data_IF_431512892485
#
_entry.id   IF_431512892485
#
_cell.length_a   1.000
_cell.length_b   1.000
_cell.length_c   1.000
_cell.angle_alpha   90.00
_cell.angle_beta   90.00
_cell.angle_gamma   90.00
#
_symmetry.space_group_name_H-M   'P 1'
#
loop_
_entity.id
_entity.type
_entity.pdbx_description
1 polymer ?
#
# COMPACT_ATOMS: atom_id res chain seq x y z
N UNK A 1 32.30 13.58 13.62
CA UNK A 1 31.59 14.41 14.10
C UNK A 1 30.99 15.68 13.09
N UNK A 2 30.33 16.01 12.59
CA UNK A 2 29.49 17.45 11.93
C UNK A 2 28.43 17.49 12.11
N UNK A 3 27.23 17.85 12.45
CA UNK A 3 26.46 19.06 12.55
C UNK A 3 25.33 18.93 11.81
N UNK A 4 24.31 18.36 12.19
CA UNK A 4 23.01 18.72 13.01
C UNK A 4 22.81 19.94 12.74
N UNK A 5 21.86 20.23 12.37
CA UNK A 5 20.84 21.70 12.09
C UNK A 5 19.21 21.36 12.21
N UNK A 6 18.51 21.62 13.15
CA UNK A 6 17.02 22.15 13.46
C UNK A 6 15.98 21.50 12.60
N UNK A 7 15.21 21.14 13.19
CA UNK A 7 14.01 21.65 14.19
C UNK A 7 13.82 23.16 13.84
N UNK A 8 12.53 22.97 13.85
CA UNK A 8 11.15 24.21 13.53
C UNK A 8 9.40 23.85 13.82
N UNK A 9 9.52 23.40 15.25
CA UNK A 9 7.68 23.41 15.74
C UNK A 9 7.35 24.89 15.11
N UNK A 10 5.80 24.86 14.60
CA UNK A 10 4.66 26.05 14.68
C UNK A 10 3.51 25.01 15.64
N UNK A 11 3.38 25.12 16.42
CA UNK A 11 2.06 24.31 17.14
C UNK A 11 1.31 26.19 17.19
N UNK A 12 -0.04 25.79 16.65
CA UNK A 12 -1.29 27.29 16.65
C UNK A 12 -2.67 26.53 17.39
N UNK A 13 -2.17 27.26 18.93
CA UNK A 13 -3.06 26.78 19.52
C UNK A 13 -4.56 27.84 19.80
N UNK A 14 -5.38 27.75 19.28
CA UNK A 14 -6.61 28.34 19.81
C UNK A 14 -8.39 28.09 19.84
N UNK A 15 -8.08 28.82 21.25
CA UNK A 15 -9.32 28.31 21.87
C UNK A 15 -10.64 29.21 22.48
N UNK A 16 -11.62 29.36 21.98
CA UNK A 16 -12.98 29.64 23.10
C UNK A 16 -14.04 29.68 22.07
N UNK A 17 -14.91 28.91 21.81
CA UNK A 17 -16.26 28.80 22.94
C UNK A 17 -17.70 30.16 23.05
N UNK A 18 -18.68 29.23 22.78
CA UNK A 18 -20.16 29.48 23.51
C UNK A 18 -20.91 30.17 22.35
N UNK A 19 -22.57 30.85 22.33
CA UNK A 19 -23.11 30.01 22.29
C UNK A 19 -24.81 30.13 21.59
N UNK A 20 -25.26 29.66 20.93
CA UNK A 20 -27.01 29.51 21.04
C UNK A 20 -27.38 30.29 19.78
N UNK A 21 -28.58 30.12 18.91
CA UNK A 21 -29.73 29.86 19.24
C UNK A 21 -30.78 29.74 17.85
N UNK A 22 -31.46 28.50 18.05
CA UNK A 22 -32.17 28.27 16.72
C UNK A 22 -33.74 29.24 17.05
N UNK A 23 -33.98 29.66 15.74
CA UNK A 23 -35.63 29.40 15.39
C UNK A 23 -35.18 29.57 13.50
N UNK A 24 -36.55 28.43 13.18
CA UNK A 24 -37.82 28.37 12.76
C UNK A 24 -38.57 29.06 11.97
N UNK A 25 -39.07 28.81 11.05
CA UNK A 25 -40.15 29.58 10.43
C UNK A 25 -40.84 28.48 9.76
N UNK A 26 -41.66 28.22 9.54
CA UNK A 26 -42.68 26.80 8.42
C UNK A 26 -42.76 27.56 7.03
N UNK A 27 -42.83 26.76 6.08
CA UNK A 27 -43.70 26.55 4.69
C UNK A 27 -43.90 27.48 4.01
N UNK A 28 -44.37 26.97 2.54
CA UNK A 28 -44.08 25.99 1.78
C UNK A 28 -44.11 27.10 -0.06
N UNK A 29 -43.51 26.18 -1.29
CA UNK A 29 -43.94 26.20 -1.94
C UNK A 29 -43.90 26.73 -3.08
N UNK A 30 -43.24 26.10 -4.20
CA UNK A 30 -43.67 26.66 -5.60
C UNK A 30 -42.25 26.68 -6.57
N UNK A 31 -41.70 26.40 -7.93
CA UNK A 31 -40.84 26.45 -8.35
C UNK A 31 -39.36 25.24 -8.90
N UNK A 32 -39.99 24.36 -9.52
CA UNK A 32 -39.39 23.64 -11.03
C UNK A 32 -37.31 24.28 -11.11
N UNK A 33 -36.77 23.25 -10.58
CA UNK A 33 -35.41 23.14 -10.85
C UNK A 33 -34.79 21.81 -9.69
N UNK A 34 -35.01 20.57 -10.36
CA UNK A 34 -34.00 19.66 -10.00
C UNK A 34 -32.66 20.28 -10.36
N UNK A 35 -31.57 20.47 -9.47
CA UNK A 35 -30.80 20.54 -9.56
C UNK A 35 -30.04 19.12 -9.12
N UNK A 36 -30.39 18.25 -9.82
CA UNK A 36 -29.36 17.06 -9.80
C UNK A 36 -28.00 16.80 -8.75
N UNK A 37 -28.12 16.31 -7.85
CA UNK A 37 -26.63 16.04 -7.18
C UNK A 37 -25.95 15.30 -8.25
N UNK A 38 -25.19 16.38 -8.87
CA UNK A 38 -24.16 15.08 -9.73
C UNK A 38 -22.73 15.25 -9.14
N UNK A 39 -22.40 14.08 -8.76
CA UNK A 39 -20.59 13.73 -8.58
C UNK A 39 -20.42 13.18 -6.98
N UNK A 40 -21.84 12.56 -6.18
CA UNK A 40 -21.26 11.80 -4.97
C UNK A 40 -21.57 10.92 -4.38
N UNK A 41 -20.83 9.99 -5.22
CA UNK A 41 -20.86 8.51 -4.91
C UNK A 41 -20.97 7.09 -6.15
N UNK A 42 -21.08 7.63 -7.27
CA UNK A 42 -20.20 6.65 -8.73
C UNK A 42 -18.62 6.56 -8.73
N UNK A 43 -18.20 5.82 -8.13
CA UNK A 43 -16.67 5.65 -8.53
C UNK A 43 -16.12 4.19 -7.71
N UNK A 44 -16.84 3.70 -6.97
CA UNK A 44 -16.03 2.64 -5.76
C UNK A 44 -16.73 1.17 -7.13
N UNK A 45 -16.35 1.38 -8.60
CA UNK A 45 -16.45 0.32 -9.68
C UNK A 45 -16.07 -0.61 -8.76
N UNK A 46 -17.12 -1.84 -9.13
CA UNK A 46 -16.54 -3.46 -9.09
C UNK A 46 -15.01 -3.68 -9.36
N UNK A 47 -13.98 -2.94 -8.84
CA UNK A 47 -12.88 -3.70 -9.46
C UNK A 47 -12.15 -4.83 -9.30
N UNK A 48 -12.27 -5.99 -10.42
CA UNK A 48 -12.24 -7.01 -9.94
C UNK A 48 -10.63 -7.31 -9.93
N UNK A 49 -10.24 -7.91 -9.06
CA UNK A 49 -8.31 -7.65 -8.71
C UNK A 49 -7.84 -8.46 -10.16
N UNK A 50 -8.40 -9.80 -10.15
CA UNK A 50 -7.86 -10.42 -12.13
C UNK A 50 -7.93 -8.94 -12.92
N UNK A 51 -9.04 -8.56 -13.22
CA UNK A 51 -8.79 -7.54 -14.46
C UNK A 51 -7.87 -6.38 -14.41
N UNK A 52 -7.55 -6.19 -12.68
CA UNK A 52 -6.08 -5.24 -12.49
C UNK A 52 -4.81 -5.52 -13.09
N UNK A 53 -5.51 -6.59 -12.34
CA UNK A 53 -3.45 -7.42 -12.65
C UNK A 53 -3.39 -7.98 -14.03
N UNK A 54 -4.35 -7.85 -15.29
CA UNK A 54 -4.48 -8.24 -16.36
C UNK A 54 -4.09 -6.73 -17.14
N UNK A 55 -4.38 -5.41 -16.99
CA UNK A 55 -4.28 -4.08 -17.47
C UNK A 55 -3.49 -3.76 -16.72
N UNK A 56 -2.51 -4.36 -15.60
CA UNK A 56 -1.03 -3.79 -15.12
C UNK A 56 -0.34 -4.81 -16.16
N UNK A 57 -0.07 -6.07 -15.91
CA UNK A 57 0.36 -6.85 -17.14
C UNK A 57 0.65 -6.69 -18.45
N UNK A 58 -0.37 -5.66 -18.83
CA UNK A 58 -0.87 -5.20 -20.60
C UNK A 58 0.09 -4.10 -20.91
N UNK A 59 0.27 -3.18 -19.36
CA UNK A 59 1.12 -2.02 -19.45
C UNK A 59 2.41 -2.14 -19.60
N UNK A 60 2.69 -3.43 -18.63
CA UNK A 60 4.18 -4.09 -18.75
C UNK A 60 5.25 -4.45 -20.32
N UNK A 61 3.75 -5.48 -20.17
CA UNK A 61 3.95 -5.64 -22.36
C UNK A 61 4.62 -4.48 -22.89
N UNK A 62 3.39 -3.63 -22.84
CA UNK A 62 3.55 -2.39 -23.90
C UNK A 62 5.15 -1.35 -23.63
N UNK A 63 4.94 -1.00 -22.00
CA UNK A 63 6.09 -0.67 -21.99
C UNK A 63 7.63 -0.94 -22.14
N UNK A 64 7.79 -2.23 -21.67
CA UNK A 64 9.08 -3.12 -22.12
C UNK A 64 9.01 -3.37 -23.86
N UNK A 65 7.83 -3.17 -24.82
CA UNK A 65 8.19 -3.33 -25.69
C UNK A 65 8.42 -4.72 -26.68
N UNK A 66 8.03 -5.91 -25.48
CA UNK A 66 8.29 -7.06 -25.71
C UNK A 66 7.53 -7.61 -26.92
N UNK A 67 8.23 -8.16 -27.85
CA UNK A 67 7.07 -8.96 -28.84
C UNK A 67 6.59 -10.25 -28.02
N UNK A 68 5.69 -10.84 -28.49
CA UNK A 68 4.64 -12.14 -28.07
C UNK A 68 5.67 -13.07 -27.33
N UNK A 69 6.32 -13.71 -28.33
CA UNK A 69 7.42 -14.69 -27.70
C UNK A 69 8.24 -13.92 -26.89
N UNK A 70 8.78 -12.91 -26.65
CA UNK A 70 9.79 -12.28 -25.71
C UNK A 70 8.62 -12.52 -24.13
N UNK A 71 7.46 -12.00 -24.64
CA UNK A 71 6.46 -11.79 -23.48
C UNK A 71 6.00 -13.17 -22.65
N UNK A 72 6.25 -14.24 -23.51
CA UNK A 72 5.77 -15.82 -22.93
C UNK A 72 6.91 -15.94 -21.76
N UNK A 73 7.68 -15.55 -22.02
CA UNK A 73 8.81 -15.90 -21.04
C UNK A 73 9.34 -15.27 -20.27
N UNK A 74 8.99 -13.71 -20.09
CA UNK A 74 8.99 -12.40 -19.71
C UNK A 74 8.30 -12.53 -18.43
N UNK A 75 6.71 -12.76 -18.62
CA UNK A 75 5.90 -12.71 -17.89
C UNK A 75 5.27 -13.49 -16.82
N UNK A 76 5.55 -14.55 -16.75
CA UNK A 76 5.69 -15.46 -15.54
C UNK A 76 6.69 -15.42 -14.48
N UNK A 77 8.20 -14.79 -15.22
CA UNK A 77 9.31 -14.35 -14.03
C UNK A 77 8.77 -12.65 -13.20
N UNK A 78 7.93 -12.31 -14.07
CA UNK A 78 7.73 -10.79 -13.83
C UNK A 78 6.63 -10.87 -13.13
N UNK A 79 5.86 -12.17 -12.82
CA UNK A 79 4.22 -12.35 -11.96
C UNK A 79 4.97 -12.50 -10.68
N UNK A 80 6.29 -13.37 -11.02
CA UNK A 80 7.20 -14.30 -9.80
C UNK A 80 7.47 -13.01 -8.75
N UNK A 81 8.53 -12.58 -9.40
CA UNK A 81 8.71 -10.98 -8.72
C UNK A 81 8.07 -9.80 -8.19
N UNK A 82 6.70 -9.77 -8.67
CA UNK A 82 5.22 -8.51 -8.20
C UNK A 82 5.27 -9.29 -7.25
N UNK A 83 4.82 -11.22 -7.38
CA UNK A 83 4.11 -11.77 -6.15
C UNK A 83 5.41 -11.67 -4.64
N UNK A 84 6.23 -11.50 -5.17
CA UNK A 84 7.54 -11.83 -3.78
C UNK A 84 7.37 -10.08 -3.37
N UNK A 85 7.50 -8.84 -3.56
CA UNK A 85 7.59 -7.93 -4.02
C UNK A 85 6.58 -7.64 -2.73
N UNK A 86 5.54 -8.06 -3.28
CA UNK A 86 4.15 -8.25 -2.65
C UNK A 86 4.38 -8.47 -1.31
N UNK A 87 5.13 -9.63 -0.95
CA UNK A 87 4.93 -10.58 0.05
C UNK A 87 6.34 -10.25 0.79
N UNK A 88 7.05 -9.37 0.75
CA UNK A 88 8.05 -8.67 1.24
C UNK A 88 7.34 -7.08 1.46
N UNK A 89 6.45 -6.65 1.32
CA UNK A 89 6.13 -5.62 1.41
C UNK A 89 5.05 -5.76 3.10
N UNK A 90 3.88 -6.76 2.60
CA UNK A 90 3.22 -7.00 3.56
C UNK A 90 3.89 -7.28 5.04
N UNK A 91 4.59 -7.95 4.78
CA UNK A 91 6.05 -8.06 6.08
C UNK A 91 6.65 -6.63 6.39
N UNK A 92 6.86 -5.97 5.68
CA UNK A 92 7.36 -4.48 5.53
C UNK A 92 5.87 -3.24 6.37
N UNK A 93 6.03 -3.40 7.72
CA UNK A 93 5.40 -2.77 8.64
C UNK A 93 4.90 -0.97 7.91
N UNK A 94 5.37 -0.81 7.17
CA UNK A 94 5.15 0.54 5.93
C UNK A 94 3.58 0.26 5.17
N UNK A 95 3.51 -1.06 4.99
CA UNK A 95 2.29 -1.24 4.10
C UNK A 95 0.77 -1.01 4.98
N UNK A 96 1.32 -1.67 6.20
CA UNK A 96 -0.43 -0.91 7.30
C UNK A 96 -0.06 0.53 7.36
N UNK A 97 1.35 0.67 7.45
CA UNK A 97 1.10 2.53 8.03
C UNK A 97 0.50 3.57 6.88
N UNK A 98 0.79 3.10 6.01
CA UNK A 98 0.12 3.32 4.50
C UNK A 98 -1.11 3.81 4.53
N UNK A 99 -2.12 2.36 4.66
CA UNK A 99 -3.76 2.25 5.06
C UNK A 99 -4.30 3.27 6.18
N UNK A 100 -3.17 3.45 7.24
CA UNK A 100 -3.40 3.82 8.66
C UNK A 100 -3.51 5.71 8.30
N UNK A 101 -3.03 6.34 7.13
CA UNK A 101 -2.75 7.52 6.59
C UNK A 101 -3.88 8.03 5.93
N UNK A 102 -4.46 6.98 5.11
CA UNK A 102 -5.44 7.01 4.10
C UNK A 102 -6.83 6.78 4.51
N UNK A 103 -7.06 6.31 5.92
CA UNK A 103 -8.82 6.09 6.54
C UNK A 103 -8.72 6.95 7.57
N UNK A 104 -9.42 7.63 8.10
CA UNK A 104 -9.36 8.73 9.08
C UNK A 104 -10.11 8.21 10.35
N UNK A 105 -10.41 8.69 11.72
CA UNK A 105 -10.48 8.07 12.66
C UNK A 105 -11.94 7.04 12.89
N UNK A 106 -12.64 6.56 11.42
CA UNK A 106 -13.67 5.49 11.34
C UNK A 106 -13.93 4.91 10.45
N UNK A 107 -12.79 3.36 10.56
CA UNK A 107 -12.44 2.63 10.28
C UNK A 107 -12.68 1.59 11.15
N UNK A 108 -14.34 0.94 11.11
CA UNK A 108 -14.40 -0.40 12.10
C UNK A 108 -13.53 -1.43 11.43
N UNK A 109 -13.71 -2.62 12.33
CA UNK A 109 -12.70 -3.77 12.77
C UNK A 109 -12.92 -4.66 11.42
N UNK A 110 -13.29 -4.47 10.21
CA UNK A 110 -13.39 -4.93 9.36
C UNK A 110 -12.89 -4.60 7.73
N UNK A 111 -11.71 -5.16 7.64
CA UNK A 111 -11.52 -5.14 5.93
C UNK A 111 -9.83 -4.86 5.79
N UNK A 112 -8.76 -4.68 6.55
CA UNK A 112 -7.37 -4.33 6.18
C UNK A 112 -7.58 -6.49 5.57
N UNK A 113 -5.87 -6.01 4.77
CA UNK A 113 -5.63 -7.36 4.58
C UNK A 113 -4.89 -7.81 6.02
N UNK A 114 -4.96 -9.12 6.02
CA UNK A 114 -4.72 -9.83 6.98
C UNK A 114 -3.34 -9.18 7.46
N UNK A 115 -3.10 -9.40 8.81
CA UNK A 115 -1.47 -8.85 9.49
C UNK A 115 -0.61 -10.51 9.13
N UNK A 116 0.80 -10.35 8.66
CA UNK A 116 1.45 -11.46 8.86
C UNK A 116 1.53 -12.31 10.06
N UNK A 117 1.54 -13.38 9.93
CA UNK A 117 1.33 -13.82 10.94
C UNK A 117 2.54 -14.02 12.05
N UNK A 118 4.19 -13.15 11.67
CA UNK A 118 5.30 -13.35 12.41
C UNK A 118 4.96 -11.37 12.95
N UNK A 119 4.29 -10.58 12.06
CA UNK A 119 3.89 -9.41 13.29
C UNK A 119 2.94 -9.74 14.45
N UNK A 120 2.49 -10.02 14.26
CA UNK A 120 0.72 -10.52 14.96
C UNK A 120 1.14 -11.22 16.48
N UNK A 121 2.49 -12.38 16.05
CA UNK A 121 3.55 -12.83 16.93
C UNK A 121 3.80 -11.67 17.97
N UNK A 122 4.74 -11.10 17.01
CA UNK A 122 5.53 -9.94 17.61
C UNK A 122 4.60 -9.18 18.91
N UNK A 123 3.63 -8.49 18.12
CA UNK A 123 3.08 -7.31 18.57
C UNK A 123 2.00 -7.92 19.84
N UNK A 124 1.49 -9.17 19.94
CA UNK A 124 1.07 -10.53 21.09
C UNK A 124 2.14 -9.81 22.18
N UNK A 125 3.39 -10.55 21.84
CA UNK A 125 4.92 -10.84 22.74
C UNK A 125 5.38 -9.61 23.45
N UNK A 126 4.66 -8.36 22.72
CA UNK A 126 4.81 -6.83 23.41
C UNK A 126 3.74 -6.54 24.54
N UNK A 127 2.59 -7.34 24.02
CA UNK A 127 1.48 -6.83 25.31
C UNK A 127 2.25 -7.77 26.62
N UNK A 128 2.60 -8.51 26.82
CA UNK A 128 3.51 -8.97 27.86
C UNK A 128 4.49 -8.40 28.47
N UNK A 129 4.71 -9.30 29.58
CA UNK A 129 6.50 -8.45 30.35
C UNK A 129 7.56 -9.62 29.90
N UNK A 130 7.58 -11.02 29.22
CA UNK A 130 8.23 -11.88 29.03
C UNK A 130 9.12 -11.18 27.75
N UNK A 131 10.47 -10.76 27.74
CA UNK A 131 11.43 -10.76 27.19
C UNK A 131 11.66 -11.65 26.11
N UNK A 132 12.13 -13.21 26.85
CA UNK A 132 12.21 -14.22 25.57
C UNK A 132 11.36 -14.49 24.55
N UNK A 133 10.09 -14.25 25.08
CA UNK A 133 9.03 -14.03 24.21
C UNK A 133 9.22 -13.18 22.79
N UNK A 134 9.64 -12.01 23.49
CA UNK A 134 9.55 -10.57 22.52
C UNK A 134 10.90 -10.98 22.00
N UNK A 135 11.85 -12.05 22.11
CA UNK A 135 13.02 -11.66 21.72
C UNK A 135 13.13 -13.22 20.85
N UNK A 136 11.94 -14.00 20.71
CA UNK A 136 11.73 -15.16 20.12
C UNK A 136 10.66 -14.46 18.50
N UNK A 137 9.98 -13.77 18.87
CA UNK A 137 9.39 -13.45 18.28
C UNK A 137 10.25 -12.23 17.57
N UNK A 138 10.79 -11.70 17.92
CA UNK A 138 11.90 -10.37 16.95
C UNK A 138 12.25 -11.16 15.92
N UNK A 139 13.13 -12.50 16.41
CA UNK A 139 13.87 -13.22 15.69
C UNK A 139 13.43 -13.93 14.40
N UNK A 140 12.01 -15.05 14.99
CA UNK A 140 11.12 -14.98 14.07
C UNK A 140 11.09 -14.24 12.75
N UNK A 141 10.00 -12.67 12.80
CA UNK A 141 10.49 -11.66 12.42
C UNK A 141 10.97 -11.19 11.49
N UNK A 142 12.60 -11.35 12.05
CA UNK A 142 13.81 -10.78 10.81
C UNK A 142 13.74 -11.82 10.18
N UNK A 143 14.40 -12.74 10.36
CA UNK A 143 14.04 -14.52 9.18
C UNK A 143 13.30 -14.25 8.51
N UNK A 144 12.11 -14.13 8.96
CA UNK A 144 11.07 -13.88 7.60
C UNK A 144 10.81 -12.78 6.96
N UNK A 145 11.84 -11.98 7.13
CA UNK A 145 12.21 -10.64 6.38
C UNK A 145 13.55 -11.15 5.12
N UNK A 146 14.45 -11.87 6.44
CA UNK A 146 15.36 -11.98 5.54
C UNK A 146 15.36 -12.81 4.34
N UNK A 147 14.09 -13.65 4.49
CA UNK A 147 14.13 -15.19 3.71
C UNK A 147 13.11 -14.32 2.38
N UNK A 148 12.21 -13.23 2.92
CA UNK A 148 11.14 -13.06 1.76
C UNK A 148 12.00 -11.94 1.14
N UNK A 149 13.08 -11.29 1.49
CA UNK A 149 14.24 -10.01 0.44
C UNK A 149 14.64 -11.19 -0.36
N UNK A 150 15.53 -12.26 0.27
CA UNK A 150 16.13 -13.19 -0.80
C UNK A 150 15.25 -13.89 -2.21
N UNK A 151 14.24 -14.66 -1.23
CA UNK A 151 13.37 -15.11 -2.88
C UNK A 151 13.02 -14.10 -3.82
N UNK A 152 12.90 -12.62 -3.37
CA UNK A 152 13.12 -11.26 -4.17
C UNK A 152 13.90 -11.16 -4.77
N UNK A 153 15.03 -11.17 -4.26
CA UNK A 153 16.71 -11.14 -5.15
C UNK A 153 16.63 -12.62 -6.21
N UNK A 154 16.21 -13.78 -5.69
CA UNK A 154 16.35 -14.67 -6.60
C UNK A 154 15.07 -14.41 -7.77
N UNK A 155 14.34 -13.86 -7.43
CA UNK A 155 13.46 -13.70 -8.82
C UNK A 155 13.65 -12.13 -9.46
N UNK A 156 13.97 -12.13 -9.18
CA UNK A 156 14.29 -10.45 -10.02
C UNK A 156 15.12 -11.04 -10.69
N UNK A 157 17.12 -11.83 -10.42
CA UNK A 157 18.07 -12.34 -10.94
C UNK A 157 17.15 -13.18 -12.04
N UNK A 158 16.59 -14.12 -11.55
CA UNK A 158 15.90 -15.15 -12.58
C UNK A 158 14.95 -14.13 -14.00
N UNK A 159 14.51 -13.29 -13.40
CA UNK A 159 13.94 -12.33 -14.41
C UNK A 159 14.87 -11.60 -15.69
N UNK A 160 16.34 -11.13 -15.11
CA UNK A 160 17.00 -10.26 -15.40
C UNK A 160 17.95 -11.55 -16.83
N UNK A 161 17.70 -13.21 -16.25
CA UNK A 161 18.65 -13.62 -17.21
C UNK A 161 17.70 -13.73 -18.60
N UNK A 162 16.28 -13.06 -18.71
CA UNK A 162 15.32 -12.99 -19.83
C UNK A 162 15.54 -11.85 -20.40
N UNK A 163 15.55 -10.68 -19.96
CA UNK A 163 15.44 -9.38 -20.35
C UNK A 163 16.77 -8.99 -21.16
N UNK A 164 16.72 -7.89 -21.83
CA UNK A 164 17.42 -6.98 -22.60
C UNK A 164 17.68 -5.74 -21.88
N UNK A 165 19.15 -5.43 -22.03
CA UNK A 165 19.63 -4.23 -21.04
C UNK A 165 18.38 -3.26 -21.17
N UNK A 166 18.16 -2.56 -22.53
CA UNK A 166 16.63 -1.57 -22.82
C UNK A 166 15.72 -2.24 -21.69
N UNK A 167 15.09 -3.02 -21.70
CA UNK A 167 14.10 -3.83 -21.18
C UNK A 167 14.54 -3.55 -19.38
N UNK A 168 15.76 -3.96 -18.90
CA UNK A 168 16.01 -3.72 -17.90
C UNK A 168 16.00 -2.49 -17.48
N UNK A 169 16.38 -1.67 -18.32
CA UNK A 169 16.65 0.05 -17.91
C UNK A 169 14.66 0.47 -17.84
N UNK A 170 14.02 0.00 -18.22
CA UNK A 170 12.86 0.53 -18.16
C UNK A 170 12.59 0.32 -16.51
N UNK A 171 12.55 -1.44 -16.70
CA UNK A 171 11.88 -1.86 -15.26
C UNK A 171 12.74 -1.16 -13.90
N UNK A 172 13.92 -0.58 -14.33
CA UNK A 172 14.22 0.13 -13.41
C UNK A 172 13.53 1.82 -12.93
N UNK A 173 13.17 1.80 -14.46
CA UNK A 173 12.40 3.77 -14.49
C UNK A 173 10.98 3.09 -13.99
N UNK A 174 10.30 2.10 -13.83
CA UNK A 174 9.31 1.13 -13.30
C UNK A 174 9.79 1.26 -11.63
N UNK A 175 10.88 0.93 -11.06
CA UNK A 175 11.28 0.50 -9.71
C UNK A 175 10.92 -0.57 -9.29
N UNK A 176 11.25 -1.33 -10.26
CA UNK A 176 10.98 -3.00 -10.20
C UNK A 176 12.30 -3.50 -9.74
N UNK A 177 13.61 -2.78 -10.94
CA UNK A 177 14.81 -3.10 -10.36
C UNK A 177 15.54 -1.66 -9.51
N UNK A 178 16.60 -2.19 -9.11
CA UNK A 178 17.06 -0.68 -8.14
C UNK A 178 18.79 -1.00 -9.55
#
# INVERSE_FOLDING_TARGET
MKTRELSRWLLGLCLAATVVLAQQGPAPEGGRGGREGRGGREGRGNWDPAQMQERMMARFQESLKASPEEWQVIEPRLKDVMEKQRAARELGGLAGLRGMFRGGPQGGPQGGPEQPAEVAALEKALEGTDAEAVKTALAALRTARATREAELTKAKESLREVLSVTQEARMVLMGIFE
#
